data_IF_729938301981
#
_entry.id   IF_729938301981
#
_cell.length_a   1.000
_cell.length_b   1.000
_cell.length_c   1.000
_cell.angle_alpha   90.00
_cell.angle_beta   90.00
_cell.angle_gamma   90.00
#
_symmetry.space_group_name_H-M   'P 1'
#
loop_
_entity.id
_entity.type
_entity.pdbx_description
1 polymer ?
#
# COMPACT_ATOMS: atom_id res chain seq x y z
N UNK A 1 -15.73 -15.12 9.68
CA UNK A 1 -15.92 -15.72 10.92
C UNK A 1 -16.45 -14.73 11.74
N UNK A 2 -17.33 -14.88 13.04
CA UNK A 2 -17.34 -13.95 14.07
C UNK A 2 -16.12 -13.69 14.94
N UNK A 3 -15.43 -15.06 15.09
CA UNK A 3 -14.22 -15.40 15.77
C UNK A 3 -13.41 -14.06 15.58
N UNK A 4 -13.25 -13.25 14.32
CA UNK A 4 -11.80 -12.92 13.66
C UNK A 4 -12.88 -11.60 14.36
N UNK A 5 -13.57 -10.95 14.05
CA UNK A 5 -14.62 -9.74 14.22
C UNK A 5 -14.50 -9.44 15.83
N UNK A 6 -14.24 -10.22 16.58
CA UNK A 6 -14.09 -10.05 18.36
C UNK A 6 -12.45 -9.52 18.36
N UNK A 7 -11.27 -10.10 17.87
CA UNK A 7 -10.19 -10.05 17.97
C UNK A 7 -9.58 -8.49 17.52
N UNK A 8 -8.81 -7.93 18.55
CA UNK A 8 -8.29 -6.72 17.72
C UNK A 8 -6.48 -7.36 17.69
N UNK A 9 -6.13 -6.62 16.46
CA UNK A 9 -4.97 -7.06 15.81
C UNK A 9 -3.46 -5.83 16.20
N UNK A 10 -2.44 -6.16 16.55
CA UNK A 10 -1.52 -5.04 16.23
C UNK A 10 -0.76 -4.86 15.27
N UNK A 11 -1.07 -4.99 14.23
CA UNK A 11 -0.75 -4.85 12.92
C UNK A 11 -1.92 -5.29 11.57
N UNK A 12 -1.96 -4.28 10.83
CA UNK A 12 -3.25 -4.56 9.64
C UNK A 12 -2.13 -4.70 8.15
N UNK A 13 -2.47 -5.23 7.45
CA UNK A 13 -1.96 -4.99 5.83
C UNK A 13 -2.86 -5.31 5.33
N UNK A 14 -3.12 -4.18 4.19
CA UNK A 14 -4.25 -4.17 3.22
C UNK A 14 -3.59 -4.34 1.90
N UNK A 15 -3.75 -4.60 0.68
CA UNK A 15 -3.54 -4.41 -1.05
C UNK A 15 -4.77 -4.06 -1.33
N UNK A 16 -5.71 -2.79 -1.35
CA UNK A 16 -6.87 -2.91 -2.04
C UNK A 16 -6.45 -3.28 -3.47
N UNK A 17 -7.60 -3.26 -4.04
CA UNK A 17 -7.74 -3.06 -5.20
C UNK A 17 -7.62 -2.07 -6.17
N UNK A 18 -6.74 -1.51 -7.19
CA UNK A 18 -6.52 -0.34 -7.60
C UNK A 18 -7.11 0.14 -8.97
N UNK A 19 -8.33 -0.96 -8.95
CA UNK A 19 -9.21 0.20 -10.02
C UNK A 19 -10.42 0.37 -9.74
N UNK A 20 -10.56 1.37 -9.62
CA UNK A 20 -12.07 1.75 -9.31
C UNK A 20 -12.53 1.63 -10.69
N UNK A 21 -13.96 0.91 -10.80
CA UNK A 21 -14.46 0.11 -11.78
C UNK A 21 -14.49 0.84 -13.37
N UNK A 22 -14.22 0.32 -14.00
CA UNK A 22 -14.35 1.32 -15.24
C UNK A 22 -13.12 0.75 -16.09
N UNK A 23 -12.95 -0.62 -16.37
CA UNK A 23 -13.25 -1.12 -17.77
C UNK A 23 -13.26 -2.38 -18.02
N UNK A 24 -14.24 -2.82 -18.20
CA UNK A 24 -14.90 -4.59 -18.44
C UNK A 24 -14.52 -4.77 -19.87
N UNK A 25 -13.35 -5.20 -19.78
CA UNK A 25 -12.87 -6.26 -20.86
C UNK A 25 -14.06 -6.77 -21.57
N UNK A 26 -14.74 -7.26 -22.63
CA UNK A 26 -15.51 -7.40 -23.23
C UNK A 26 -15.14 -9.00 -23.46
N UNK A 27 -15.36 -9.84 -22.19
CA UNK A 27 -15.13 -11.40 -22.85
C UNK A 27 -16.52 -11.95 -21.74
N UNK A 28 -17.39 -12.15 -23.15
CA UNK A 28 -18.82 -12.64 -22.69
C UNK A 28 -18.63 -13.98 -21.81
N UNK A 29 -17.84 -14.48 -21.52
CA UNK A 29 -17.70 -15.71 -21.15
C UNK A 29 -17.26 -15.80 -19.69
N UNK A 30 -16.57 -15.25 -18.88
CA UNK A 30 -16.52 -14.79 -17.53
C UNK A 30 -18.02 -14.33 -16.50
N UNK A 31 -18.75 -14.78 -16.02
CA UNK A 31 -19.94 -14.67 -15.14
C UNK A 31 -19.79 -13.34 -14.25
N UNK A 32 -20.42 -12.18 -14.11
CA UNK A 32 -20.59 -11.62 -13.47
C UNK A 32 -20.27 -11.00 -12.20
N UNK A 33 -18.85 -11.05 -11.78
CA UNK A 33 -18.30 -10.50 -10.72
C UNK A 33 -18.57 -9.44 -10.94
N UNK A 34 -19.88 -8.55 -10.88
CA UNK A 34 -20.07 -6.92 -9.98
C UNK A 34 -18.86 -6.94 -9.16
N UNK A 35 -17.75 -6.63 -9.00
CA UNK A 35 -17.20 -6.16 -8.35
C UNK A 35 -17.53 -4.35 -8.09
N UNK A 36 -18.64 -4.45 -7.34
CA UNK A 36 -18.69 -2.92 -6.65
C UNK A 36 -17.33 -2.42 -5.93
N UNK A 37 -16.32 -2.01 -7.05
CA UNK A 37 -15.50 -1.69 -6.25
C UNK A 37 -14.93 -0.92 -4.84
N UNK A 38 -14.93 -2.17 -3.74
CA UNK A 38 -15.28 -1.14 -2.06
C UNK A 38 -14.31 0.04 -2.06
N UNK A 39 -15.25 0.95 -1.55
CA UNK A 39 -14.26 2.31 -1.75
C UNK A 39 -13.35 1.87 -0.88
N UNK A 40 -11.72 2.88 -1.18
CA UNK A 40 -10.89 2.71 -0.51
C UNK A 40 -10.81 3.10 1.03
N UNK A 41 -12.05 4.38 1.57
CA UNK A 41 -12.20 4.37 2.24
C UNK A 41 -12.91 3.63 3.32
N UNK A 42 -13.26 2.38 2.90
CA UNK A 42 -14.08 1.19 2.97
C UNK A 42 -12.83 0.42 4.24
N UNK A 43 -11.96 -0.01 2.64
CA UNK A 43 -10.91 -0.80 3.47
C UNK A 43 -9.98 -0.13 4.71
N UNK A 44 -9.52 1.34 4.34
CA UNK A 44 -9.28 1.84 5.29
C UNK A 44 -9.89 1.61 7.06
N UNK A 45 -11.11 2.13 6.78
CA UNK A 45 -12.31 2.15 8.11
C UNK A 45 -11.92 0.57 8.33
N UNK A 46 -12.16 -0.52 7.66
CA UNK A 46 -12.16 -1.78 7.85
C UNK A 46 -10.64 -1.80 8.90
N UNK A 47 -10.08 -1.59 8.30
CA UNK A 47 -8.14 -2.21 8.89
C UNK A 47 -8.39 -1.22 10.26
N UNK A 48 -8.54 0.13 10.16
CA UNK A 48 -8.02 0.92 11.68
C UNK A 48 -9.53 0.23 12.58
N UNK A 49 -10.59 -0.45 12.33
CA UNK A 49 -11.86 -0.90 13.03
C UNK A 49 -11.15 -2.42 13.67
N UNK A 50 -10.09 -3.32 13.20
CA UNK A 50 -9.17 -3.77 13.50
C UNK A 50 -7.85 -3.74 14.50
N UNK A 51 -7.58 -3.05 14.24
CA UNK A 51 -6.25 -2.72 15.24
C UNK A 51 -7.04 -2.19 16.83
N UNK A 52 -6.06 -2.91 17.43
CA UNK A 52 -6.11 -2.40 18.74
C UNK A 52 -5.59 -0.80 18.92
N UNK A 53 -5.72 -0.14 19.77
CA UNK A 53 -5.50 1.26 20.06
C UNK A 53 -3.87 1.37 20.24
N UNK A 54 -2.95 2.05 19.09
CA UNK A 54 -1.76 2.61 19.14
C UNK A 54 -1.09 1.41 17.98
N UNK A 55 -2.09 0.39 17.49
CA UNK A 55 -1.58 -0.55 16.40
C UNK A 55 -1.45 0.34 14.98
N UNK A 56 -0.49 -0.42 14.23
CA UNK A 56 0.19 -0.01 12.81
C UNK A 56 -1.25 -0.60 11.63
N UNK A 57 -1.53 0.30 10.50
CA UNK A 57 -2.28 0.03 9.22
C UNK A 57 -1.23 0.29 8.63
N UNK A 58 -0.93 -1.11 7.53
CA UNK A 58 0.02 -0.56 5.96
C UNK A 58 -0.87 -1.18 5.30
N UNK A 59 -0.64 -0.17 4.12
CA UNK A 59 -1.54 -0.07 2.30
C UNK A 59 -0.45 -0.11 1.59
N UNK A 60 -0.15 -0.70 0.70
CA UNK A 60 -0.01 -0.97 -0.68
C UNK A 60 -0.74 0.01 -1.89
N UNK A 61 -0.87 0.98 -2.10
CA UNK A 61 -1.62 1.32 -3.19
C UNK A 61 -0.63 2.37 -4.54
N UNK A 62 -1.95 2.61 -5.29
CA UNK A 62 -1.49 3.43 -6.57
C UNK A 62 -0.89 4.95 -6.08
N UNK A 63 0.34 5.66 -7.01
CA UNK A 63 0.76 7.06 -5.80
C UNK A 63 -0.88 7.71 -6.60
N UNK A 64 -1.31 8.09 -7.34
CA UNK A 64 -2.49 8.76 -8.10
C UNK A 64 -3.88 8.95 -6.63
N UNK A 65 -3.83 7.82 -5.84
CA UNK A 65 -4.91 7.44 -4.68
C UNK A 65 -4.04 7.91 -3.56
N UNK A 66 -3.13 8.40 -3.42
CA UNK A 66 -2.51 8.94 -2.25
C UNK A 66 -3.34 9.87 -1.63
N UNK A 67 -3.81 11.30 -2.29
CA UNK A 67 -4.82 11.93 -1.68
C UNK A 67 -6.09 11.38 -1.28
N UNK A 68 -6.57 10.31 -1.62
CA UNK A 68 -8.29 9.59 -1.14
C UNK A 68 -7.29 8.84 -0.18
N UNK A 69 -6.26 7.83 -0.02
CA UNK A 69 -6.37 7.22 1.22
C UNK A 69 -5.89 8.29 2.17
N UNK A 70 -5.00 9.33 2.41
CA UNK A 70 -4.72 10.26 3.53
C UNK A 70 -5.85 10.54 4.05
N UNK A 71 -7.06 10.85 3.06
CA UNK A 71 -8.22 11.36 3.25
C UNK A 71 -9.18 10.76 4.35
N UNK A 72 -8.97 9.58 3.88
CA UNK A 72 -9.70 8.49 4.56
C UNK A 72 -8.66 7.64 5.90
N UNK A 73 -7.55 8.25 5.88
CA UNK A 73 -7.07 7.99 7.32
C UNK A 73 -7.62 8.95 8.42
N UNK A 74 -7.28 10.42 8.09
CA UNK A 74 -8.07 11.54 8.64
C UNK A 74 -7.83 11.45 10.03
N UNK A 75 -8.70 12.00 11.00
CA UNK A 75 -8.34 12.16 12.31
C UNK A 75 -8.07 10.63 13.07
N UNK A 76 -8.29 9.58 12.94
CA UNK A 76 -8.69 8.34 13.35
C UNK A 76 -6.77 7.52 13.60
N UNK A 77 -6.06 8.16 12.83
CA UNK A 77 -4.72 7.74 12.37
C UNK A 77 -3.62 8.99 12.44
N UNK A 78 -2.61 8.57 13.04
CA UNK A 78 -1.13 9.56 12.72
C UNK A 78 0.11 8.66 12.51
N UNK A 79 0.87 9.47 12.65
CA UNK A 79 2.35 8.71 12.83
C UNK A 79 2.20 8.05 10.71
N UNK A 80 1.95 8.89 10.68
CA UNK A 80 2.08 8.52 8.58
C UNK A 80 3.05 8.55 8.17
N UNK A 81 3.98 7.14 7.92
CA UNK A 81 4.45 7.28 6.78
C UNK A 81 4.57 6.61 5.43
N UNK A 82 5.00 7.82 3.86
CA UNK A 82 4.95 7.58 3.28
C UNK A 82 6.38 6.66 2.36
N UNK A 83 6.24 5.88 1.93
CA UNK A 83 7.19 5.01 1.12
C UNK A 83 6.62 5.39 -0.27
N UNK A 84 6.88 6.05 -1.07
CA UNK A 84 7.33 5.89 -2.50
C UNK A 84 7.88 4.78 -3.12
N UNK A 85 7.23 4.01 -3.96
CA UNK A 85 7.61 3.48 -4.83
C UNK A 85 8.35 3.40 -6.57
N UNK A 86 9.43 3.63 -7.04
CA UNK A 86 9.63 4.12 -8.13
C UNK A 86 10.24 2.92 -8.97
N UNK A 87 9.53 3.24 -10.43
CA UNK A 87 9.99 2.11 -10.86
C UNK A 87 11.72 2.34 -11.34
N UNK A 88 12.29 3.20 -11.23
CA UNK A 88 13.49 3.65 -11.40
C UNK A 88 14.06 5.19 -11.42
N UNK A 89 15.50 5.40 -10.62
CA UNK A 89 15.98 6.56 -10.22
C UNK A 89 15.78 7.85 -10.86
N UNK A 90 14.87 8.92 -10.67
CA UNK A 90 14.59 10.09 -11.67
C UNK A 90 13.20 9.57 -12.33
N UNK A 91 12.67 8.28 -11.76
CA UNK A 91 11.28 8.67 -12.32
C UNK A 91 9.82 8.63 -11.37
N UNK A 92 9.24 8.54 -12.52
CA UNK A 92 7.52 8.96 -11.16
C UNK A 92 7.36 7.79 -10.45
N UNK A 93 6.56 7.55 -8.65
CA UNK A 93 6.58 6.94 -8.14
C UNK A 93 5.13 6.34 -8.87
N UNK A 94 5.05 5.09 -9.17
CA UNK A 94 3.70 4.27 -9.68
C UNK A 94 2.83 3.62 -8.67
N UNK A 95 3.38 3.65 -7.95
CA UNK A 95 2.85 3.22 -6.41
C UNK A 95 3.45 3.91 -4.64
N UNK A 96 2.73 3.63 -3.70
CA UNK A 96 3.21 4.10 -2.49
C UNK A 96 2.64 3.02 -1.34
N UNK A 97 4.16 3.07 -0.53
CA UNK A 97 3.39 1.91 1.10
C UNK A 97 3.40 3.35 2.07
N UNK A 98 2.22 3.11 2.41
CA UNK A 98 1.78 3.73 3.31
C UNK A 98 1.58 3.13 4.90
N UNK A 99 2.09 3.35 5.58
CA UNK A 99 1.71 3.35 7.24
C UNK A 99 1.74 4.51 8.20
N UNK A 100 0.55 3.95 9.24
CA UNK A 100 -0.33 5.07 9.91
C UNK A 100 -0.18 4.18 11.23
N UNK A 101 -0.31 4.65 12.14
CA UNK A 101 -0.62 4.32 13.81
C UNK A 101 -2.33 4.83 14.27
N UNK A 102 -3.28 4.10 14.89
CA UNK A 102 -4.39 3.97 15.37
C UNK A 102 -3.84 5.47 16.69
N UNK A 103 -5.04 6.14 16.41
CA UNK A 103 -4.87 7.36 17.03
C UNK A 103 -3.38 7.85 17.45
N UNK A 104 -2.39 7.78 16.86
CA UNK A 104 -1.24 8.88 17.07
C UNK A 104 -1.88 10.29 16.31
N UNK A 105 -1.09 10.82 16.98
CA UNK A 105 -1.44 12.59 16.41
C UNK A 105 0.50 12.94 15.59
N UNK A 106 1.58 11.99 15.70
CA UNK A 106 2.89 12.69 15.11
C UNK A 106 2.36 12.91 13.79
N UNK A 107 3.39 14.11 13.34
CA UNK A 107 3.70 14.56 11.97
C UNK A 107 4.08 13.01 10.90
N UNK A 108 3.30 13.60 9.54
CA UNK A 108 3.97 13.18 8.54
C UNK A 108 5.18 13.01 8.37
N UNK A 109 5.60 11.99 7.73
CA UNK A 109 7.03 11.53 7.13
C UNK A 109 6.81 10.82 5.75
N UNK A 110 7.91 11.98 4.86
CA UNK A 110 7.63 11.23 3.25
C UNK A 110 9.50 10.87 2.93
N UNK A 111 9.49 9.95 2.74
CA UNK A 111 10.52 8.87 2.43
C UNK A 111 11.11 9.10 1.16
N UNK A 112 12.70 8.67 0.89
CA UNK A 112 13.40 8.94 0.06
C UNK A 112 12.18 7.57 -1.15
N UNK A 113 12.31 8.11 -2.26
CA UNK A 113 11.70 6.69 -3.15
C UNK A 113 12.63 5.33 -2.50
N UNK A 114 11.52 4.23 -2.86
CA UNK A 114 12.32 2.76 -3.42
C UNK A 114 12.00 2.82 -4.49
N UNK A 115 13.64 2.60 -5.01
CA UNK A 115 13.84 2.26 -6.49
C UNK A 115 14.03 0.70 -6.86
N UNK A 116 13.23 0.46 -7.83
CA UNK A 116 12.85 -1.14 -8.11
C UNK A 116 14.05 -1.63 -8.93
N UNK A 117 14.40 -0.68 -10.10
CA UNK A 117 15.46 -1.26 -10.79
C UNK A 117 16.20 -0.25 -10.80
N UNK A 118 17.73 -0.96 -11.53
CA UNK A 118 18.95 -0.57 -11.32
C UNK A 118 19.11 0.34 -12.82
N UNK A 119 18.84 -0.53 -13.85
CA UNK A 119 19.19 0.11 -14.97
C UNK A 119 18.08 1.09 -15.60
N UNK A 120 18.61 2.21 -16.40
CA UNK A 120 17.62 2.79 -17.05
C UNK A 120 16.63 3.12 -17.72
N UNK A 121 16.80 1.81 -18.77
CA UNK A 121 15.70 1.22 -19.25
C UNK A 121 15.79 -0.90 -19.60
N UNK A 122 14.83 -1.03 -19.23
CA UNK A 122 14.61 -2.66 -19.56
C UNK A 122 15.35 -2.96 -21.11
N UNK A 123 16.51 -3.75 -20.66
CA UNK A 123 17.09 -4.53 -21.71
C UNK A 123 17.55 -6.14 -22.01
N UNK A 124 16.03 -6.75 -22.42
CA UNK A 124 15.60 -8.08 -22.38
C UNK A 124 15.43 -8.91 -21.16
N UNK A 125 15.29 -9.96 -20.69
CA UNK A 125 14.69 -10.76 -20.15
C UNK A 125 15.55 -10.72 -18.77
N UNK A 126 16.63 -9.76 -18.30
CA UNK A 126 17.39 -9.97 -17.44
C UNK A 126 16.94 -9.18 -16.23
N UNK A 127 17.11 -10.07 -15.15
CA UNK A 127 16.47 -9.15 -13.61
C UNK A 127 17.50 -8.02 -13.66
N UNK A 128 16.66 -6.83 -13.31
CA UNK A 128 17.51 -5.72 -13.02
C UNK A 128 17.00 -5.13 -12.03
N UNK A 129 16.88 -5.87 -10.71
CA UNK A 129 16.36 -5.22 -9.50
C UNK A 129 17.62 -4.67 -8.80
N UNK A 130 17.23 -3.48 -8.14
CA UNK A 130 18.41 -2.90 -6.97
C UNK A 130 18.78 -4.09 -6.27
N UNK A 131 19.80 -4.05 -5.79
CA UNK A 131 20.36 -4.78 -4.58
C UNK A 131 19.22 -4.45 -3.06
N UNK A 132 18.58 -3.56 -3.07
CA UNK A 132 17.53 -3.63 -2.10
C UNK A 132 16.39 -4.04 -2.19
N UNK A 133 15.77 -3.74 -3.48
CA UNK A 133 14.93 -4.60 -4.21
C UNK A 133 14.60 -5.96 -4.50
N UNK A 134 15.75 -6.61 -4.68
CA UNK A 134 16.26 -7.94 -4.38
C UNK A 134 16.08 -8.52 -3.43
N UNK A 135 17.30 -7.69 -2.23
CA UNK A 135 16.98 -8.61 -0.92
C UNK A 135 15.50 -8.73 -0.31
N UNK A 136 14.60 -7.51 -0.29
CA UNK A 136 13.08 -7.70 -0.42
C UNK A 136 12.11 -8.52 -0.98
N UNK A 137 12.68 -8.47 -2.22
CA UNK A 137 11.68 -9.24 -2.90
C UNK A 137 11.78 -10.89 -3.42
N UNK A 138 13.40 -11.22 -3.34
CA UNK A 138 13.48 -12.57 -3.45
C UNK A 138 13.84 -13.51 -2.00
N UNK A 139 14.69 -12.17 -0.90
CA UNK A 139 15.36 -13.22 0.32
C UNK A 139 14.59 -12.48 1.09
N UNK A 140 13.76 -12.02 1.30
CA UNK A 140 11.82 -11.80 2.21
C UNK A 140 12.87 -10.72 3.02
N UNK A 141 13.72 -9.64 2.62
CA UNK A 141 14.41 -9.08 3.63
C UNK A 141 13.58 -8.10 4.07
N UNK A 142 13.70 -7.49 6.04
CA UNK A 142 12.46 -6.32 6.06
C UNK A 142 12.78 -4.82 5.69
N UNK A 143 11.63 -4.24 4.62
CA UNK A 143 11.52 -3.11 4.81
C UNK A 143 10.89 -2.50 5.38
N UNK A 144 12.43 -2.16 6.18
CA UNK A 144 11.69 -1.01 7.64
C UNK A 144 11.85 0.54 7.20
N UNK A 145 9.88 1.03 7.47
CA UNK A 145 9.79 2.15 7.27
C UNK A 145 9.95 2.84 8.60
N UNK A 146 10.25 2.52 9.38
CA UNK A 146 10.26 3.46 10.78
C UNK A 146 11.76 3.80 10.93
N UNK A 147 13.03 3.46 10.83
CA UNK A 147 14.07 3.97 11.34
C UNK A 147 14.69 4.47 10.08
N UNK A 148 14.22 4.80 8.44
CA UNK A 148 14.63 5.30 7.89
C UNK A 148 14.27 6.83 7.86
#
# INVERSE_FOLDING_TARGET
PAALRAQGFDHVIANPPYFLGGSVAPDPGRGTARHEATPLADWVGAGLRRLRPGGWLTLIQRAERLGELLAALGPAAGAITILPVAGRTGGEAGRVIVTARKGARSPLRLLSPFVMHAKPLHSGDCEDLTDPARAVLRHGAALNLRDR
#
